data_IF_415927932728
#
_entry.id   IF_415927932728
#
_cell.length_a   1.000
_cell.length_b   1.000
_cell.length_c   1.000
_cell.angle_alpha   90.00
_cell.angle_beta   90.00
_cell.angle_gamma   90.00
#
_symmetry.space_group_name_H-M   'P 1'
#
loop_
_entity.id
_entity.type
_entity.pdbx_description
1 polymer ?
#
# COMPACT_ATOMS: atom_id res chain seq x y z
N UNK A 1 33.81 -39.33 32.78
CA UNK A 1 34.45 -38.32 32.21
C UNK A 1 34.04 -38.83 30.98
N UNK A 2 32.72 -37.76 29.89
CA UNK A 2 33.33 -37.59 28.75
C UNK A 2 32.26 -36.49 28.71
N UNK A 3 32.91 -35.19 28.10
CA UNK A 3 32.13 -34.27 28.26
C UNK A 3 31.68 -33.84 27.05
N UNK A 4 30.48 -33.85 26.69
CA UNK A 4 29.42 -33.52 25.53
C UNK A 4 28.94 -31.68 25.63
N UNK A 5 29.73 -31.09 25.33
CA UNK A 5 28.91 -29.57 25.29
C UNK A 5 27.62 -29.72 24.85
N UNK A 6 26.60 -28.80 25.25
CA UNK A 6 24.74 -28.58 24.68
C UNK A 6 25.05 -27.89 22.92
N UNK A 7 24.62 -28.19 22.31
CA UNK A 7 24.55 -27.69 21.04
C UNK A 7 23.70 -26.02 21.55
N UNK A 8 24.46 -25.11 21.29
CA UNK A 8 24.03 -23.95 21.36
C UNK A 8 23.13 -23.19 20.63
N UNK A 9 21.63 -22.79 21.18
CA UNK A 9 20.53 -22.43 20.51
C UNK A 9 20.86 -21.10 19.86
N UNK A 10 20.74 -21.07 18.56
CA UNK A 10 20.45 -19.79 17.83
C UNK A 10 19.56 -19.21 17.68
N UNK A 11 19.53 -18.21 18.23
CA UNK A 11 18.72 -16.96 18.14
C UNK A 11 18.90 -16.38 16.82
N UNK A 12 18.34 -16.04 15.71
CA UNK A 12 18.46 -15.24 14.62
C UNK A 12 17.43 -15.25 13.70
N UNK A 13 16.89 -14.01 13.53
CA UNK A 13 16.54 -13.09 12.66
C UNK A 13 15.31 -14.29 11.67
N UNK A 14 14.28 -14.51 12.27
CA UNK A 14 12.77 -13.85 11.66
C UNK A 14 13.07 -13.06 10.55
N UNK A 15 13.55 -13.20 9.18
CA UNK A 15 13.75 -12.55 8.14
C UNK A 15 11.83 -12.53 7.88
N UNK A 16 11.59 -11.24 7.62
CA UNK A 16 10.15 -11.25 7.32
C UNK A 16 10.89 -11.59 5.60
N UNK A 17 9.86 -12.92 5.19
CA UNK A 17 9.45 -13.10 3.68
C UNK A 17 8.61 -12.01 3.03
N UNK A 18 9.60 -10.82 3.25
CA UNK A 18 8.86 -9.98 1.46
C UNK A 18 8.80 -10.64 0.58
N UNK A 19 7.53 -10.95 0.33
CA UNK A 19 6.74 -11.81 -0.65
C UNK A 19 7.14 -11.31 -1.63
N UNK A 20 8.29 -11.93 -2.49
CA UNK A 20 8.50 -11.87 -3.89
C UNK A 20 7.16 -11.50 -4.78
N UNK A 21 6.73 -10.96 -5.07
CA UNK A 21 5.40 -10.33 -5.92
C UNK A 21 6.87 -10.67 -7.74
N UNK A 22 6.59 -11.66 -8.17
CA UNK A 22 6.65 -12.55 -9.43
C UNK A 22 5.97 -11.32 -10.70
N UNK A 23 6.95 -10.91 -11.40
CA UNK A 23 6.36 -10.32 -12.30
C UNK A 23 5.41 -10.55 -12.94
N UNK A 24 5.22 -11.73 -13.47
CA UNK A 24 4.02 -12.11 -14.31
C UNK A 24 2.34 -12.32 -13.28
N UNK A 25 2.65 -12.67 -12.14
CA UNK A 25 1.41 -12.55 -11.24
C UNK A 25 0.38 -11.34 -11.05
N UNK A 26 1.17 -10.14 -11.32
CA UNK A 26 0.38 -9.38 -11.51
C UNK A 26 -0.56 -9.08 -12.90
N UNK A 27 0.09 -9.71 -14.36
CA UNK A 27 -0.58 -9.97 -15.64
C UNK A 27 -1.58 -11.39 -15.02
N UNK A 28 -1.06 -12.22 -14.35
CA UNK A 28 -2.23 -13.77 -14.33
C UNK A 28 -3.13 -13.29 -13.72
N UNK A 29 -3.20 -12.58 -12.76
CA UNK A 29 -4.72 -12.10 -11.52
C UNK A 29 -5.71 -11.41 -12.21
N UNK A 30 -4.90 -10.70 -13.37
CA UNK A 30 -6.12 -9.55 -13.89
C UNK A 30 -5.99 -8.48 -13.02
N UNK A 31 -5.35 -8.74 -12.31
CA UNK A 31 -5.06 -7.10 -11.10
C UNK A 31 -4.53 -6.02 -12.20
N UNK A 32 -3.85 -5.84 -13.05
CA UNK A 32 -3.28 -4.80 -14.17
C UNK A 32 -5.12 -3.70 -14.61
N UNK A 33 -5.71 -5.15 -15.39
CA UNK A 33 -6.98 -4.78 -15.42
C UNK A 33 -7.55 -3.58 -14.78
N UNK A 34 -8.00 -4.25 -13.56
CA UNK A 34 -8.78 -3.91 -12.46
C UNK A 34 -7.95 -2.22 -12.32
N UNK A 35 -7.02 -2.40 -11.85
CA UNK A 35 -6.04 -1.38 -11.59
C UNK A 35 -5.87 -0.47 -12.16
N UNK A 36 -6.31 -0.42 -13.34
CA UNK A 36 -6.44 0.61 -14.53
C UNK A 36 -7.21 1.83 -14.44
N UNK A 37 -8.40 0.81 -14.02
CA UNK A 37 -9.59 1.50 -14.14
C UNK A 37 -9.66 2.43 -12.38
N UNK A 38 -8.93 2.29 -11.91
CA UNK A 38 -8.23 3.36 -10.31
C UNK A 38 -8.12 4.46 -10.65
N UNK A 39 -8.80 6.14 -10.41
CA UNK A 39 -8.11 6.96 -10.84
C UNK A 39 -7.94 8.19 -10.28
N UNK A 40 -6.88 7.80 -9.04
CA UNK A 40 -6.83 8.78 -7.68
C UNK A 40 -6.92 10.45 -7.91
N UNK A 41 -7.34 11.18 -7.88
CA UNK A 41 -7.09 12.54 -7.75
C UNK A 41 -6.34 13.16 -7.86
N UNK A 42 -5.65 13.12 -6.85
CA UNK A 42 -4.10 13.93 -5.79
C UNK A 42 -3.38 13.25 -6.48
N UNK A 43 -2.11 13.84 -6.56
CA UNK A 43 -0.52 13.46 -7.10
C UNK A 43 -0.31 12.75 -5.76
N UNK A 44 -0.33 12.91 -4.45
CA UNK A 44 0.02 11.86 -3.83
C UNK A 44 -0.81 10.27 -3.91
N UNK A 45 -2.06 10.58 -4.41
CA UNK A 45 -2.72 9.48 -4.44
C UNK A 45 -2.20 8.64 -5.77
N UNK A 46 -2.01 9.63 -6.87
CA UNK A 46 -1.12 8.83 -7.96
C UNK A 46 0.24 7.87 -7.55
N UNK A 47 0.99 8.50 -6.76
CA UNK A 47 2.16 7.86 -5.94
C UNK A 47 1.44 6.69 -5.24
N UNK A 48 0.45 6.49 -4.20
CA UNK A 48 0.12 5.45 -3.56
C UNK A 48 -0.21 4.71 -4.84
N UNK A 49 -0.61 5.00 -5.58
CA UNK A 49 -1.03 3.79 -7.02
C UNK A 49 -0.05 3.26 -7.29
N UNK A 50 0.90 3.81 -7.99
CA UNK A 50 1.92 3.23 -8.46
C UNK A 50 2.98 2.08 -7.48
N UNK A 51 3.10 2.62 -6.31
CA UNK A 51 3.69 1.57 -5.13
C UNK A 51 2.82 0.42 -4.83
N UNK A 52 1.47 0.57 -4.62
CA UNK A 52 0.59 -0.78 -4.53
C UNK A 52 0.81 -2.07 -5.27
N UNK A 53 1.06 -2.84 -4.50
CA UNK A 53 1.22 -4.41 -5.28
C UNK A 53 0.23 -5.07 -4.75
N UNK A 54 -0.40 -6.12 -5.39
CA UNK A 54 -1.43 -7.27 -5.43
C UNK A 54 -0.77 -7.58 -3.88
N UNK A 55 -2.13 -8.06 -3.18
CA UNK A 55 -1.99 -8.56 -2.21
C UNK A 55 -2.16 -10.49 -2.46
N UNK A 56 -0.94 -11.40 -1.75
CA UNK A 56 -0.55 -12.39 -2.70
C UNK A 56 -0.61 -13.61 -1.43
N UNK A 57 -0.70 -15.14 -1.49
CA UNK A 57 -1.23 -15.98 -0.39
C UNK A 57 -0.79 -15.65 0.57
N UNK A 58 -1.54 -15.78 2.01
CA UNK A 58 -0.66 -15.48 3.12
C UNK A 58 -0.90 -13.97 3.71
N UNK A 59 -1.37 -13.42 3.17
CA UNK A 59 -1.81 -12.04 3.23
C UNK A 59 -3.11 -11.75 3.66
N UNK A 60 -3.85 -12.49 3.87
CA UNK A 60 -5.29 -12.63 4.13
C UNK A 60 -5.86 -11.92 4.89
N UNK A 61 -5.36 -11.42 6.01
CA UNK A 61 -5.74 -10.80 7.19
C UNK A 61 -5.25 -9.15 6.67
N UNK A 62 -3.96 -9.18 6.13
CA UNK A 62 -3.94 -7.37 5.69
C UNK A 62 -4.81 -7.42 4.54
N UNK A 63 -5.46 -8.18 3.22
CA UNK A 63 -6.37 -7.83 2.82
C UNK A 63 -7.40 -7.68 3.24
N UNK A 64 -8.16 -7.79 4.35
CA UNK A 64 -9.53 -8.45 5.00
C UNK A 64 -9.30 -6.81 5.57
N UNK A 65 -8.40 -6.47 6.17
CA UNK A 65 -8.20 -4.98 6.54
C UNK A 65 -8.38 -3.90 6.30
N UNK A 66 -8.03 -4.16 4.99
CA UNK A 66 -8.35 -3.15 3.51
C UNK A 66 -9.81 -3.28 3.03
N UNK A 67 -10.31 -3.75 3.29
CA UNK A 67 -11.61 -4.61 2.82
C UNK A 67 -12.57 -3.84 3.59
N UNK A 68 -12.38 -4.01 5.10
CA UNK A 68 -12.87 -3.19 6.20
C UNK A 68 -13.39 -1.60 5.95
N UNK A 69 -11.79 -1.19 5.74
CA UNK A 69 -11.81 0.26 5.27
C UNK A 69 -12.39 0.69 4.33
N UNK A 70 -12.28 0.19 3.38
CA UNK A 70 -13.22 0.38 2.16
C UNK A 70 -14.67 0.45 2.11
N UNK A 71 -15.06 -0.23 3.04
CA UNK A 71 -16.31 -0.60 3.23
C UNK A 71 -16.96 0.13 4.08
N UNK A 72 -16.03 0.63 5.58
CA UNK A 72 -16.11 1.69 6.22
C UNK A 72 -16.39 2.99 5.20
N UNK A 73 -15.68 3.36 4.49
CA UNK A 73 -15.63 4.70 3.64
C UNK A 73 -16.39 4.52 2.86
N UNK A 74 -16.81 3.87 2.07
CA UNK A 74 -18.17 3.70 1.20
C UNK A 74 -19.86 3.76 2.35
N UNK A 75 -19.76 3.51 3.83
CA UNK A 75 -20.86 3.84 4.48
C UNK A 75 -20.69 5.23 4.93
N UNK A 76 -19.80 6.23 4.50
CA UNK A 76 -19.80 7.14 5.18
C UNK A 76 -19.79 7.74 4.16
N UNK A 77 -19.39 7.43 3.11
CA UNK A 77 -20.02 8.13 1.83
C UNK A 77 -21.52 8.49 1.84
N UNK A 78 -21.81 7.28 1.72
CA UNK A 78 -23.62 7.43 1.59
C UNK A 78 -24.43 8.17 2.79
N UNK A 79 -23.46 8.05 3.96
CA UNK A 79 -24.13 8.99 4.89
C UNK A 79 -23.99 10.17 4.36
N UNK A 80 -22.93 11.01 4.36
CA UNK A 80 -22.18 12.16 4.68
C UNK A 80 -21.79 12.49 3.12
N UNK A 81 -22.59 12.59 1.62
CA UNK A 81 -22.29 12.80 0.53
C UNK A 81 -21.29 13.91 0.25
N UNK A 82 -21.63 14.99 0.89
CA UNK A 82 -21.59 16.52 1.00
C UNK A 82 -20.27 16.86 1.38
N UNK A 83 -19.63 16.33 2.21
CA UNK A 83 -18.28 15.64 3.03
C UNK A 83 -17.28 15.73 1.94
N UNK A 84 -17.95 14.17 1.65
CA UNK A 84 -17.12 13.50 0.66
C UNK A 84 -16.64 14.37 -1.21
N UNK A 85 -17.68 14.97 -1.42
CA UNK A 85 -17.43 16.09 -2.50
C UNK A 85 -16.61 16.91 -2.12
N UNK A 86 -16.41 17.50 -0.61
CA UNK A 86 -15.57 18.75 -0.81
C UNK A 86 -14.02 17.90 -0.32
N UNK A 87 -14.00 17.06 0.06
CA UNK A 87 -12.64 16.49 -0.07
C UNK A 87 -12.35 15.84 -1.05
N UNK A 88 -12.92 15.64 -2.32
CA UNK A 88 -12.49 15.16 -3.65
C UNK A 88 -11.89 16.47 -4.22
N UNK A 89 -12.88 17.48 -3.76
CA UNK A 89 -12.25 19.23 -4.49
C UNK A 89 -11.64 19.79 -4.01
N UNK A 90 -11.16 19.13 -2.53
CA UNK A 90 -9.47 19.39 -1.80
C UNK A 90 -8.53 18.59 -2.78
N UNK A 91 -8.90 17.34 -2.83
CA UNK A 91 -7.99 16.34 -3.12
C UNK A 91 -7.32 16.64 -4.98
N UNK A 92 -8.16 17.41 -5.38
CA UNK A 92 -8.19 17.64 -7.11
C UNK A 92 -7.22 18.81 -6.87
N UNK A 93 -7.25 19.95 -5.97
CA UNK A 93 -6.73 21.18 -5.53
C UNK A 93 -5.53 20.96 -5.07
N UNK A 94 -5.12 19.83 -4.18
CA UNK A 94 -4.33 19.84 -3.67
C UNK A 94 -2.68 19.65 -4.27
N UNK A 95 -1.66 20.91 -3.75
CA UNK A 95 -0.64 21.09 -4.59
C UNK A 95 0.31 19.92 -4.08
N UNK A 96 1.36 19.47 -5.26
CA UNK A 96 2.70 18.60 -4.76
C UNK A 96 3.39 18.55 -3.85
N UNK A 97 3.56 18.45 -2.38
CA UNK A 97 4.44 18.95 -1.57
C UNK A 97 5.97 18.13 -1.66
N UNK A 98 5.85 17.12 -2.32
CA UNK A 98 7.28 16.81 -2.63
C UNK A 98 7.71 17.39 -4.23
N UNK A 99 6.75 17.71 -4.92
CA UNK A 99 7.70 18.47 -5.90
C UNK A 99 8.16 20.20 -5.91
N UNK A 100 7.36 20.41 -4.41
CA UNK A 100 8.27 21.52 -3.44
C UNK A 100 9.67 21.05 -2.89
N UNK A 101 9.63 19.91 -2.11
CA UNK A 101 10.77 19.61 -2.11
C UNK A 101 12.13 19.25 -2.57
N UNK A 102 11.20 18.63 -3.70
CA UNK A 102 12.65 18.46 -4.92
C UNK A 102 12.93 19.71 -5.21
N UNK A 103 12.35 20.31 -5.26
CA UNK A 103 12.74 21.72 -6.30
C UNK A 103 13.99 23.11 -4.79
N UNK A 104 13.55 22.47 -3.67
CA UNK A 104 14.38 22.99 -2.56
C UNK A 104 15.64 22.38 -2.43
N UNK A 105 15.86 21.08 -2.86
CA UNK A 105 16.64 20.22 -2.63
C UNK A 105 17.91 20.43 -3.54
N UNK A 106 17.24 21.08 -5.19
CA UNK A 106 18.12 21.17 -6.42
C UNK A 106 18.47 22.13 -6.61
N UNK A 107 18.24 23.19 -5.70
CA UNK A 107 18.52 24.52 -5.51
C UNK A 107 19.19 25.06 -4.16
N UNK A 108 20.22 23.96 -3.98
CA UNK A 108 21.24 23.86 -3.07
C UNK A 108 22.77 23.20 -3.94
#
# INVERSE_FOLDING_TARGET
MRDMKPPETEKGQRRGKGMFTPPGARENLGFSKIWEMVSPRSAMGRRAKVRTRPFMPGMEAELEAEFDCLEMILSLWDTYPDSFFEIIGILENAKDPFSAISLLRENR
#
